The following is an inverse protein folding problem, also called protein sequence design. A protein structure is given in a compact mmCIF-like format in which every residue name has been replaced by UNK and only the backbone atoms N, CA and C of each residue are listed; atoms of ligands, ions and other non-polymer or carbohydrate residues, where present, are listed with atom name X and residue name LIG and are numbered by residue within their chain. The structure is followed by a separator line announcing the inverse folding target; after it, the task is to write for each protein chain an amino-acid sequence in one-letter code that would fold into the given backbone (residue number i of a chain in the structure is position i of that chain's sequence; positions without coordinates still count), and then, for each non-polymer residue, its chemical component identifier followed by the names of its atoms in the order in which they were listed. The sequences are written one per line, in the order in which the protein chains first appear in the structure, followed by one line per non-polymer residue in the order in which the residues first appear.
data_IF_937707296774
#
_entry.id   IF_937707296774
#
_cell.length_a   1.000
_cell.length_b   1.000
_cell.length_c   1.000
_cell.angle_alpha   90.00
_cell.angle_beta   90.00
_cell.angle_gamma   90.00
#
_symmetry.space_group_name_H-M   'P 1'
#
loop_
_entity.id
_entity.type
_entity.pdbx_description
1 polymer ?
#
# COMPACT_ATOMS: atom_id res chain seq x y z
N UNK A 1 13.16 -49.98 14.79
CA UNK A 1 12.41 -50.04 13.76
C UNK A 1 11.37 -48.11 13.38
N UNK A 2 11.68 -47.23 12.92
CA UNK A 2 10.85 -46.56 13.14
C UNK A 2 9.74 -46.69 11.85
N UNK A 3 8.62 -46.67 12.05
CA UNK A 3 7.40 -46.66 11.10
C UNK A 3 7.96 -45.49 10.14
N UNK A 4 7.88 -45.44 8.82
CA UNK A 4 8.26 -44.51 7.84
C UNK A 4 7.10 -44.50 7.73
N UNK A 5 6.32 -43.00 7.92
CA UNK A 5 5.48 -42.68 7.76
C UNK A 5 5.37 -41.82 6.08
N UNK A 6 5.16 -42.83 5.29
CA UNK A 6 4.78 -42.97 3.90
C UNK A 6 3.32 -41.85 3.90
N UNK A 7 3.84 -40.59 3.67
CA UNK A 7 2.69 -39.25 3.84
C UNK A 7 1.61 -40.04 2.40
N UNK A 8 1.08 -40.55 2.55
CA UNK A 8 -0.19 -40.47 0.96
C UNK A 8 -1.31 -39.41 1.93
N UNK A 9 -0.21 -38.76 1.62
CA UNK A 9 -1.11 -36.94 1.17
C UNK A 9 -2.32 -37.37 -0.27
N UNK A 10 -3.10 -37.66 0.37
CA UNK A 10 -4.25 -38.33 -0.90
C UNK A 10 -4.74 -36.20 -1.39
N UNK A 11 -3.89 -36.40 -2.40
CA UNK A 11 -4.11 -35.20 -3.26
C UNK A 11 -5.62 -34.66 -3.03
N UNK A 12 -5.95 -33.15 -2.48
CA UNK A 12 -7.04 -32.91 -2.04
C UNK A 12 -7.89 -32.77 -3.42
N UNK A 13 -9.72 -33.27 -3.05
CA UNK A 13 -10.36 -33.10 -4.66
C UNK A 13 -10.69 -32.14 -4.99
N UNK A 14 -9.96 -30.92 -4.59
CA UNK A 14 -9.70 -29.71 -5.58
C UNK A 14 -8.36 -29.67 -6.53
N UNK A 15 -7.63 -30.42 -6.05
CA UNK A 15 -6.04 -30.18 -6.96
C UNK A 15 -5.50 -31.76 -7.82
N UNK A 16 -7.00 -32.84 -8.07
CA UNK A 16 -6.78 -33.65 -8.80
C UNK A 16 -7.27 -33.06 -10.05
N UNK A 17 -6.13 -33.37 -10.90
CA UNK A 17 -6.27 -33.37 -12.73
C UNK A 17 -7.43 -34.10 -13.27
N UNK A 18 -8.61 -33.08 -13.70
CA UNK A 18 -10.05 -34.03 -14.14
C UNK A 18 -10.97 -34.76 -12.87
N UNK A 19 -11.14 -33.88 -11.75
CA UNK A 19 -11.66 -34.69 -10.24
C UNK A 19 -12.75 -33.91 -10.31
N UNK A 20 -14.02 -33.76 -9.49
CA UNK A 20 -15.02 -33.36 -9.69
C UNK A 20 -15.03 -32.08 -10.24
N UNK A 21 -14.37 -30.99 -9.90
CA UNK A 21 -14.39 -29.88 -9.97
C UNK A 21 -13.42 -29.09 -11.29
N UNK A 22 -13.18 -30.26 -11.59
CA UNK A 22 -12.95 -29.81 -13.45
C UNK A 22 -14.10 -30.10 -14.25
N UNK A 23 -14.70 -31.38 -14.23
CA UNK A 23 -15.78 -31.43 -14.61
C UNK A 23 -16.79 -30.30 -14.40
N UNK A 24 -16.79 -30.02 -13.44
CA UNK A 24 -17.80 -29.09 -12.86
C UNK A 24 -18.04 -27.35 -13.55
N UNK A 25 -16.00 -27.45 -13.77
CA UNK A 25 -15.28 -26.48 -14.68
C UNK A 25 -15.88 -26.60 -16.00
N UNK A 26 -15.63 -27.51 -16.54
CA UNK A 26 -16.18 -28.07 -17.85
C UNK A 26 -17.85 -27.24 -18.11
N UNK A 27 -18.59 -28.15 -17.20
CA UNK A 27 -20.24 -27.75 -17.45
C UNK A 27 -20.60 -26.32 -17.47
N UNK A 28 -20.12 -25.81 -16.86
CA UNK A 28 -20.28 -24.47 -16.62
C UNK A 28 -19.12 -23.18 -17.49
N UNK A 29 -18.55 -24.13 -18.78
CA UNK A 29 -17.51 -23.33 -19.33
C UNK A 29 -18.43 -22.03 -19.92
N UNK A 30 -19.49 -21.90 -20.73
CA UNK A 30 -20.54 -21.41 -21.14
C UNK A 30 -21.06 -20.32 -20.46
N UNK A 31 -21.56 -20.43 -19.38
CA UNK A 31 -21.81 -19.73 -18.47
C UNK A 31 -21.05 -18.35 -17.88
N UNK A 32 -21.62 -17.17 -17.75
CA UNK A 32 -20.94 -16.55 -17.09
C UNK A 32 -20.90 -16.33 -15.95
N UNK A 33 -19.90 -15.96 -14.93
CA UNK A 33 -20.24 -15.93 -13.62
C UNK A 33 -20.52 -15.05 -12.95
N UNK A 34 -21.24 -15.24 -11.90
CA UNK A 34 -21.88 -14.17 -11.28
C UNK A 34 -21.06 -13.52 -10.22
N UNK A 35 -20.15 -13.68 -9.49
CA UNK A 35 -18.82 -13.49 -9.09
C UNK A 35 -17.60 -13.69 -9.66
N UNK A 36 -16.86 -12.96 -9.73
CA UNK A 36 -15.62 -12.89 -10.19
C UNK A 36 -14.48 -12.08 -9.21
N UNK A 37 -13.88 -12.81 -8.41
CA UNK A 37 -13.11 -12.58 -7.37
C UNK A 37 -11.51 -13.01 -7.53
N UNK A 38 -10.76 -11.43 -8.30
CA UNK A 38 -9.29 -11.91 -8.33
C UNK A 38 -8.33 -10.96 -7.54
N UNK A 39 -7.01 -11.84 -7.77
CA UNK A 39 -5.74 -10.74 -6.33
C UNK A 39 -5.54 -9.31 -7.27
N UNK A 40 -5.50 -9.84 -8.72
CA UNK A 40 -5.77 -8.08 -9.77
C UNK A 40 -6.68 -8.14 -10.39
N UNK A 41 -7.00 -6.55 -10.94
CA UNK A 41 -7.92 -6.54 -12.00
C UNK A 41 -7.17 -6.78 -13.36
N UNK A 42 -7.61 -8.32 -13.98
CA UNK A 42 -7.54 -8.47 -15.09
C UNK A 42 -8.56 -8.78 -16.33
N UNK A 43 -9.49 -8.48 -15.71
CA UNK A 43 -10.50 -8.04 -16.72
C UNK A 43 -10.65 -6.43 -17.14
N UNK A 44 -11.94 -6.39 -17.98
CA UNK A 44 -12.27 -5.09 -18.34
C UNK A 44 -13.60 -4.18 -17.58
N UNK A 45 -13.66 -4.13 -16.78
CA UNK A 45 -15.16 -3.34 -15.85
C UNK A 45 -16.10 -3.21 -16.88
N UNK A 46 -15.44 -2.25 -17.98
CA UNK A 46 -16.46 -1.96 -18.84
C UNK A 46 -17.67 -3.21 -19.86
N UNK A 47 -16.94 -4.61 -19.76
CA UNK A 47 -17.60 -5.82 -20.20
C UNK A 47 -18.38 -6.72 -19.63
N UNK A 48 -18.60 -6.63 -18.67
CA UNK A 48 -19.55 -7.03 -17.28
C UNK A 48 -20.44 -6.59 -17.56
N UNK A 49 -22.02 -7.61 -17.25
CA UNK A 49 -22.93 -7.95 -16.85
C UNK A 49 -23.57 -6.44 -15.97
N UNK A 50 -24.82 -6.08 -16.03
CA UNK A 50 -25.07 -5.20 -14.57
C UNK A 50 -25.09 -5.93 -13.52
N UNK A 51 -25.31 -7.51 -13.57
CA UNK A 51 -25.50 -8.76 -12.49
C UNK A 51 -24.65 -9.19 -11.94
N UNK A 52 -23.29 -8.89 -12.79
CA UNK A 52 -21.75 -9.74 -12.13
C UNK A 52 -21.25 -8.58 -11.13
N UNK A 53 -21.29 -9.74 -10.11
CA UNK A 53 -20.25 -8.61 -8.83
C UNK A 53 -18.68 -8.68 -9.31
N UNK A 54 -18.02 -7.69 -8.55
CA UNK A 54 -16.81 -8.20 -9.26
C UNK A 54 -15.58 -7.57 -7.62
N UNK A 55 -14.39 -7.78 -7.08
CA UNK A 55 -13.91 -7.34 -5.98
C UNK A 55 -13.00 -6.27 -5.92
N UNK A 56 -12.68 -5.33 -7.35
CA UNK A 56 -12.10 -4.20 -7.93
C UNK A 56 -12.58 -3.13 -8.10
N UNK A 57 -12.49 -2.05 -7.72
CA UNK A 57 -13.20 -0.78 -8.27
C UNK A 57 -12.76 -0.42 -9.68
N UNK A 58 -13.23 0.04 -10.46
CA UNK A 58 -12.92 0.58 -11.43
C UNK A 58 -11.76 2.05 -11.00
N UNK A 59 -11.15 2.28 -12.04
CA UNK A 59 -10.36 3.37 -11.51
C UNK A 59 -9.74 4.10 -10.72
N UNK A 60 -9.52 3.19 -9.73
CA UNK A 60 -9.11 2.96 -8.29
C UNK A 60 -7.92 4.35 -8.08
N UNK A 61 -7.24 4.78 -9.03
CA UNK A 61 -5.90 4.94 -8.81
C UNK A 61 -5.76 6.37 -8.26
N UNK A 62 -7.30 7.29 -7.82
CA UNK A 62 -7.09 8.16 -7.34
C UNK A 62 -7.26 8.35 -5.99
N UNK A 63 -7.25 6.94 -4.92
CA UNK A 63 -7.00 7.21 -4.04
C UNK A 63 -6.18 5.73 -3.62
N UNK A 64 -5.64 5.11 -4.37
CA UNK A 64 -4.62 3.64 -4.12
C UNK A 64 -3.31 4.42 -4.63
N UNK A 65 -3.03 5.45 -5.61
CA UNK A 65 -1.50 5.80 -5.53
C UNK A 65 -1.41 7.04 -4.94
N UNK A 66 0.17 7.57 -4.70
CA UNK A 66 0.54 8.69 -4.36
C UNK A 66 0.22 10.06 -4.70
N UNK A 67 0.28 9.79 -6.51
CA UNK A 67 -0.10 11.33 -7.27
C UNK A 67 -1.46 10.89 -7.09
N UNK A 68 -2.17 9.99 -7.11
CA UNK A 68 -3.72 10.28 -6.88
C UNK A 68 -4.36 10.77 -5.56
N UNK A 69 -4.10 10.21 -4.20
CA UNK A 69 -4.29 10.25 -2.95
C UNK A 69 -3.77 12.48 -2.96
N UNK A 70 -2.49 12.40 -3.33
CA UNK A 70 -1.80 14.55 -3.21
C UNK A 70 -3.35 14.74 -4.30
N UNK A 71 -3.65 14.82 -5.40
CA UNK A 71 -4.32 15.10 -6.28
C UNK A 71 -5.87 15.47 -5.90
N UNK A 72 -6.60 14.40 -4.95
CA UNK A 72 -7.44 14.43 -4.06
C UNK A 72 -7.44 15.37 -3.25
N UNK A 73 -6.06 15.29 -2.19
CA UNK A 73 -6.49 16.18 -1.05
C UNK A 73 -6.33 17.34 -1.31
N UNK A 74 -5.60 18.07 -2.56
CA UNK A 74 -5.39 19.79 -2.97
C UNK A 74 -7.07 20.12 -3.23
N UNK A 75 -8.08 18.74 -4.13
CA UNK A 75 -9.27 19.60 -3.94
C UNK A 75 -10.03 19.40 -2.88
N UNK A 76 -9.52 19.04 -1.27
CA UNK A 76 -10.51 18.67 -0.24
C UNK A 76 -11.23 19.67 0.19
N UNK A 77 -10.79 21.38 -0.27
CA UNK A 77 -11.63 22.39 0.11
C UNK A 77 -12.94 22.65 -0.74
N UNK A 78 -12.94 21.45 -1.56
CA UNK A 78 -14.45 21.76 -2.22
C UNK A 78 -15.04 20.13 -1.80
N UNK A 79 -15.09 19.57 -0.85
CA UNK A 79 -15.67 18.77 0.15
C UNK A 79 -15.74 18.33 1.05
N UNK A 80 -15.01 19.26 1.91
CA UNK A 80 -14.66 18.87 3.63
C UNK A 80 -14.05 20.45 3.69
N UNK A 81 -14.71 21.01 5.37
CA UNK A 81 -14.07 22.94 5.64
C UNK A 81 -12.49 22.64 6.12
N UNK A 82 -11.86 21.64 6.55
CA UNK A 82 -10.40 21.41 6.83
C UNK A 82 -10.05 21.44 6.02
N UNK A 83 -8.44 21.36 6.46
CA UNK A 83 -7.12 21.41 5.61
C UNK A 83 -6.46 20.11 5.51
N UNK A 84 -5.95 20.09 3.91
CA UNK A 84 -5.52 18.75 3.59
C UNK A 84 -4.11 18.11 4.83
N UNK A 85 -3.31 19.45 5.24
CA UNK A 85 -2.22 19.81 5.89
C UNK A 85 -1.98 19.46 7.25
N UNK A 86 -3.60 19.23 7.77
CA UNK A 86 -3.42 18.68 9.61
C UNK A 86 -3.71 17.43 9.34
N UNK A 87 -3.91 16.50 8.67
CA UNK A 87 -3.50 14.85 8.22
C UNK A 87 -2.26 14.22 7.13
N UNK A 88 -2.54 15.06 6.47
CA UNK A 88 -1.57 14.47 5.36
C UNK A 88 -0.24 15.63 4.98
N UNK A 89 1.01 14.86 5.07
CA UNK A 89 2.26 15.36 4.92
C UNK A 89 1.97 15.97 3.51
N UNK A 90 2.68 17.40 3.59
CA UNK A 90 2.99 18.16 2.13
C UNK A 90 3.68 17.11 0.98
N UNK A 91 3.06 17.51 0.13
CA UNK A 91 3.29 16.41 -1.07
C UNK A 91 3.33 16.95 -2.01
N UNK A 92 4.16 17.09 -3.23
CA UNK A 92 4.16 17.43 -4.51
C UNK A 92 4.72 16.95 -5.31
N UNK A 93 3.84 17.53 -6.85
CA UNK A 93 4.44 16.51 -8.12
C UNK A 93 5.32 16.86 -8.77
N UNK A 94 6.76 16.44 -8.74
CA UNK A 94 8.02 16.98 -9.34
C UNK A 94 8.02 16.63 -10.67
N UNK A 95 7.13 16.33 -11.44
CA UNK A 95 6.77 16.01 -12.60
C UNK A 95 6.11 17.17 -13.39
N UNK A 96 5.82 18.46 -12.53
CA UNK A 96 5.05 19.56 -12.91
C UNK A 96 5.65 20.78 -12.15
N UNK A 97 6.38 21.80 -13.46
CA UNK A 97 7.42 22.88 -13.23
C UNK A 97 6.74 23.72 -11.75
N UNK A 98 5.54 24.26 -11.78
CA UNK A 98 4.66 24.60 -11.05
C UNK A 98 5.49 24.09 -9.14
N UNK A 99 4.97 23.10 -9.43
CA UNK A 99 4.95 22.17 -8.33
C UNK A 99 6.85 21.54 -7.09
N UNK A 100 7.05 21.61 -8.69
CA UNK A 100 8.77 21.97 -7.73
C UNK A 100 9.03 23.06 -7.24
N UNK A 101 8.83 24.14 -8.14
CA UNK A 101 9.41 25.44 -7.79
C UNK A 101 8.64 25.74 -6.25
N UNK A 102 7.64 25.59 -6.29
CA UNK A 102 6.90 25.49 -4.88
C UNK A 102 7.60 24.49 -3.89
N UNK A 103 7.85 23.14 -4.08
CA UNK A 103 8.83 22.20 -3.23
C UNK A 103 10.06 22.74 -2.77
N UNK A 104 10.85 23.51 -3.56
CA UNK A 104 12.03 24.45 -3.17
C UNK A 104 11.26 25.55 -2.64
N UNK A 105 10.84 25.92 -2.59
CA UNK A 105 10.90 27.45 -1.66
C UNK A 105 10.33 26.79 -0.42
N UNK A 106 8.70 25.74 -0.15
CA UNK A 106 9.01 25.00 0.97
C UNK A 106 9.97 24.19 2.04
N UNK A 107 11.22 24.03 0.93
CA UNK A 107 12.10 23.35 1.45
C UNK A 107 13.30 24.14 2.11
N UNK A 108 13.20 25.04 1.27
CA UNK A 108 14.07 26.49 1.91
C UNK A 108 13.54 26.89 3.45
N UNK A 109 12.26 27.10 3.41
CA UNK A 109 11.67 27.39 4.23
C UNK A 109 11.87 26.34 5.67
N UNK A 110 11.39 24.94 5.41
CA UNK A 110 11.73 23.98 6.76
C UNK A 110 13.16 24.24 6.67
N UNK A 111 14.16 24.20 5.79
CA UNK A 111 15.77 24.36 6.67
C UNK A 111 16.00 25.74 7.49
N UNK A 112 15.20 26.59 6.98
CA UNK A 112 15.28 27.84 8.00
C UNK A 112 14.58 27.64 9.71
N UNK A 113 13.55 27.04 9.66
CA UNK A 113 12.96 26.67 10.45
C UNK A 113 13.56 25.54 11.60
N UNK A 114 14.45 24.74 10.90
CA UNK A 114 14.75 23.39 11.22
C UNK A 114 16.43 24.38 11.92
N UNK A 115 17.23 25.32 11.41
CA UNK A 115 18.19 25.67 12.01
C UNK A 115 17.56 26.79 13.13
N UNK A 116 16.91 27.26 13.54
CA UNK A 116 15.85 27.90 14.53
C UNK A 116 15.77 26.70 15.69
N UNK A 117 15.06 26.02 15.22
CA UNK A 117 14.73 24.86 16.01
C UNK A 117 15.75 24.15 16.72
N UNK A 118 16.99 24.14 16.29
CA UNK A 118 18.51 23.47 16.40
C UNK A 118 18.94 24.66 17.48
N UNK A 119 19.22 25.66 17.02
CA UNK A 119 19.98 27.08 18.20
C UNK A 119 18.90 27.02 19.10
N UNK A 120 17.77 27.02 18.90
CA UNK A 120 16.26 26.87 20.45
C UNK A 120 16.78 25.60 21.32
N UNK A 121 17.39 24.65 20.53
CA UNK A 121 17.17 23.52 21.65
C UNK A 121 18.61 23.32 22.33
N UNK A 122 19.86 24.61 22.05
CA UNK A 122 20.88 24.28 22.30
C UNK A 122 21.10 25.22 22.92
N UNK A 123 19.96 26.21 23.05
CA UNK A 123 19.80 27.42 24.25
C UNK A 123 18.91 27.11 25.58
N UNK A 124 18.05 25.99 25.25
CA UNK A 124 16.99 25.43 26.44
C UNK A 124 18.16 24.34 27.14
N UNK A 125 19.13 23.87 26.39
CA UNK A 125 20.09 22.87 27.19
C UNK A 125 19.56 21.70 27.30
N UNK A 126 18.56 21.50 26.21
CA UNK A 126 17.89 20.18 25.39
C UNK A 126 18.97 19.63 24.56
N UNK A 127 19.54 18.28 24.94
CA UNK A 127 20.76 17.55 24.48
C UNK A 127 19.67 17.12 23.29
N UNK A 128 19.61 17.28 22.09
CA UNK A 128 18.44 16.35 20.88
C UNK A 128 19.98 15.58 20.25
N UNK A 129 19.38 14.38 19.98
CA UNK A 129 20.14 13.51 19.61
C UNK A 129 21.03 13.89 18.41
N UNK A 130 22.16 13.73 18.06
CA UNK A 130 22.80 13.37 16.64
C UNK A 130 22.40 13.75 15.15
N UNK A 131 22.45 14.78 14.22
CA UNK A 131 22.46 14.27 13.03
C UNK A 131 22.46 12.63 12.66
N UNK A 132 23.24 12.01 12.89
CA UNK A 132 23.03 10.14 12.45
C UNK A 132 21.31 9.94 13.02
N UNK A 133 21.58 10.41 14.49
CA UNK A 133 20.54 9.65 14.87
C UNK A 133 19.06 9.73 14.41
N UNK A 134 18.62 11.22 13.99
CA UNK A 134 17.95 11.50 13.09
C UNK A 134 17.51 10.95 11.63
N UNK A 135 18.62 10.22 11.02
CA UNK A 135 18.77 9.87 9.94
C UNK A 135 18.33 8.31 9.90
N UNK A 136 19.09 7.69 10.97
CA UNK A 136 18.63 6.64 11.71
C UNK A 136 17.07 6.48 12.34
N UNK A 137 16.38 7.20 12.81
CA UNK A 137 15.13 7.61 12.88
C UNK A 137 13.86 6.96 11.72
N UNK A 138 14.89 7.85 10.80
CA UNK A 138 14.11 7.36 9.51
C UNK A 138 13.88 6.62 8.34
N UNK A 139 15.02 5.62 8.85
CA UNK A 139 15.24 3.59 8.81
C UNK A 139 14.33 2.96 9.30
N UNK A 140 14.04 3.51 10.73
CA UNK A 140 13.09 2.76 11.54
C UNK A 140 12.17 2.87 11.22
N UNK A 141 10.88 2.08 10.13
CA UNK A 141 9.48 2.31 9.89
C UNK A 141 9.12 2.19 11.69
N UNK A 142 7.89 2.54 11.94
CA UNK A 142 6.80 2.23 13.08
C UNK A 142 6.87 0.71 13.62
N UNK A 143 7.28 0.12 14.75
CA UNK A 143 7.60 -0.55 15.20
C UNK A 143 6.18 -0.14 15.82
N UNK A 144 4.99 -0.39 15.67
CA UNK A 144 4.18 -0.67 16.83
C UNK A 144 4.01 -2.10 17.34
N UNK A 145 4.31 -1.65 18.73
CA UNK A 145 4.30 -3.33 19.45
C UNK A 145 3.23 -3.98 19.45
N UNK A 146 1.82 -3.46 18.82
CA UNK A 146 0.65 -4.68 18.99
C UNK A 146 1.07 -5.38 17.84
N UNK A 147 2.10 -5.45 16.62
CA UNK A 147 2.02 -6.14 15.18
C UNK A 147 3.22 -6.47 14.97
N UNK A 148 3.83 -7.82 15.66
CA UNK A 148 5.09 -8.14 15.15
C UNK A 148 6.04 -8.24 13.68
N UNK A 149 6.84 -7.60 13.58
CA UNK A 149 7.32 -8.09 12.23
C UNK A 149 7.52 -9.18 11.82
N UNK A 150 6.62 -9.81 10.76
CA UNK A 150 6.99 -11.32 10.15
C UNK A 150 8.00 -11.44 9.52
N UNK A 151 9.66 -11.35 10.14
CA UNK A 151 10.69 -11.60 9.43
C UNK A 151 9.83 -13.06 8.15
N UNK A 152 9.91 -13.10 6.98
CA UNK A 152 10.42 -14.48 6.18
C UNK A 152 11.25 -15.20 6.47
N UNK A 153 10.87 -16.46 6.84
CA UNK A 153 11.51 -17.81 7.07
C UNK A 153 12.54 -17.66 5.91
N UNK A 154 14.01 -18.02 6.42
CA UNK A 154 14.84 -18.04 4.70
C UNK A 154 14.59 -19.54 4.23
N UNK A 155 13.52 -20.85 4.46
CA UNK A 155 13.31 -21.74 3.81
C UNK A 155 12.30 -21.71 2.76
N UNK A 156 11.54 -20.08 2.53
CA UNK A 156 10.73 -20.64 1.26
C UNK A 156 11.31 -20.02 -0.28
N UNK A 157 12.84 -19.96 0.02
CA UNK A 157 13.58 -19.39 -1.35
C UNK A 157 14.47 -20.90 -1.78
N UNK A 158 13.55 -21.90 -1.85
CA UNK A 158 13.99 -23.11 -2.54
C UNK A 158 12.72 -23.44 -4.09
#
# INVERSE_FOLDING_TARGET
EHPSYEDDAAIPPWEENDGYYGLLSRLVRTAAPNLIWSVRASYDTSTLNKDQMVNHYSRNGCFTTKVGICNSLRNLQWFHPGCAEEFFPRCYKLSHEDDKVAYIDDYRLTACISFLKLIQNRCKGVIEPDMNSILAMSSDGPTDPKYPVITPNEEEAQ
#
